data_IF_707957764945
#
_entry.id   IF_707957764945
#
_cell.length_a   1.000
_cell.length_b   1.000
_cell.length_c   1.000
_cell.angle_alpha   90.00
_cell.angle_beta   90.00
_cell.angle_gamma   90.00
#
_symmetry.space_group_name_H-M   'P 1'
#
loop_
_entity.id
_entity.type
_entity.pdbx_description
1 polymer ?
#
# COMPACT_ATOMS: atom_id res chain seq x y z
N UNK A 1 2.10 15.78 42.98
CA UNK A 1 0.90 16.07 41.51
C UNK A 1 1.96 15.55 40.31
N UNK A 2 1.01 14.55 39.56
CA UNK A 2 1.95 14.44 37.96
C UNK A 2 2.65 15.54 37.65
N UNK A 3 3.40 14.74 36.61
CA UNK A 3 3.87 15.98 35.85
C UNK A 3 3.06 16.03 34.58
N UNK A 4 1.63 15.57 34.34
CA UNK A 4 1.24 15.59 33.32
C UNK A 4 -0.41 15.47 33.88
N UNK A 5 -1.30 16.86 33.36
CA UNK A 5 -2.34 16.51 34.12
C UNK A 5 -3.49 16.14 32.67
N UNK A 6 -4.21 14.96 32.89
CA UNK A 6 -4.76 14.87 31.19
C UNK A 6 -6.62 14.68 32.64
N UNK A 7 -6.80 15.30 33.63
CA UNK A 7 -7.84 15.52 34.49
C UNK A 7 -8.57 17.41 33.91
N UNK A 8 -8.09 18.02 33.62
CA UNK A 8 -7.84 19.02 33.56
C UNK A 8 -8.27 19.31 32.36
N UNK A 9 -9.68 20.05 32.25
CA UNK A 9 -11.16 20.47 31.13
C UNK A 9 -10.45 21.42 30.54
N UNK A 10 -10.29 21.93 29.47
CA UNK A 10 -9.17 22.93 28.46
C UNK A 10 -10.70 24.03 27.74
N UNK A 11 -10.50 24.91 28.28
CA UNK A 11 -11.74 26.06 27.26
C UNK A 11 -10.95 26.20 25.93
N UNK A 12 -11.51 25.20 25.36
CA UNK A 12 -11.52 26.11 23.29
C UNK A 12 -11.78 26.86 22.67
N UNK A 13 -12.87 28.04 23.40
CA UNK A 13 -13.75 29.01 22.76
C UNK A 13 -12.16 30.11 22.55
N UNK A 14 -11.38 30.12 23.30
CA UNK A 14 -10.60 30.67 23.60
C UNK A 14 -9.56 31.08 21.95
N UNK A 15 -9.15 29.51 21.43
CA UNK A 15 -8.59 29.14 20.29
C UNK A 15 -9.30 29.36 18.98
N UNK A 16 -10.90 29.34 18.97
CA UNK A 16 -11.57 29.17 17.94
C UNK A 16 -11.74 28.17 17.38
N UNK A 17 -11.65 26.87 18.64
CA UNK A 17 -10.96 25.41 18.00
C UNK A 17 -12.12 25.03 16.65
N UNK A 18 -11.73 24.28 15.48
CA UNK A 18 -12.40 23.66 14.48
C UNK A 18 -13.46 22.64 15.26
N UNK A 19 -12.79 21.34 16.08
CA UNK A 19 -13.53 21.11 16.72
C UNK A 19 -14.73 21.24 17.93
N UNK A 20 -14.39 22.44 18.60
CA UNK A 20 -15.51 22.44 19.11
C UNK A 20 -16.57 23.86 18.42
N UNK A 21 -15.94 24.34 17.64
CA UNK A 21 -16.93 24.96 16.56
C UNK A 21 -18.48 24.24 15.98
N UNK A 22 -19.27 23.87 17.22
CA UNK A 22 -20.57 22.80 17.13
C UNK A 22 -21.27 24.22 17.84
N UNK A 23 -22.54 23.95 18.08
CA UNK A 23 -23.92 24.42 18.40
C UNK A 23 -24.18 23.90 20.40
N UNK A 24 -24.29 24.78 20.72
CA UNK A 24 -24.26 24.50 22.38
C UNK A 24 -24.93 23.28 22.98
N UNK A 25 -24.30 22.44 23.91
CA UNK A 25 -24.42 21.39 24.09
C UNK A 25 -24.23 20.19 23.70
N UNK A 26 -23.05 20.30 21.86
CA UNK A 26 -22.81 19.25 21.93
C UNK A 26 -21.38 19.30 22.36
N UNK A 27 -21.05 18.11 22.52
CA UNK A 27 -19.71 17.38 22.97
C UNK A 27 -19.28 16.61 21.87
N UNK A 28 -18.31 17.22 21.23
CA UNK A 28 -17.54 17.28 19.91
C UNK A 28 -16.50 15.68 20.03
N UNK A 29 -16.74 14.90 20.02
CA UNK A 29 -15.50 13.63 19.10
C UNK A 29 -15.14 13.28 17.93
N UNK A 30 -15.39 14.11 17.01
CA UNK A 30 -15.11 13.86 15.36
C UNK A 30 -13.50 13.84 14.98
N UNK A 31 -13.05 15.66 15.37
CA UNK A 31 -11.31 15.74 14.73
C UNK A 31 -10.58 15.33 15.15
N UNK A 32 -9.66 14.87 15.18
CA UNK A 32 -8.31 14.35 16.02
C UNK A 32 -7.48 14.72 16.51
N UNK A 33 -8.20 16.22 17.04
CA UNK A 33 -7.41 16.83 17.65
C UNK A 33 -7.67 16.65 19.09
N UNK A 34 -6.26 16.70 20.48
CA UNK A 34 -6.50 15.95 21.77
C UNK A 34 -7.12 17.45 22.59
N UNK A 35 -8.04 17.13 23.91
CA UNK A 35 -8.93 18.25 24.43
C UNK A 35 -7.56 17.88 25.84
N UNK A 36 -6.23 17.89 25.75
CA UNK A 36 -5.43 18.01 26.95
C UNK A 36 -4.68 19.55 26.74
N UNK A 37 -3.94 19.42 27.44
CA UNK A 37 -2.96 21.09 27.30
C UNK A 37 -1.48 19.94 26.69
N UNK A 38 -1.05 20.84 25.69
CA UNK A 38 0.30 20.11 25.49
C UNK A 38 1.36 19.99 26.54
N UNK A 39 2.42 19.43 26.42
CA UNK A 39 3.30 19.59 27.27
C UNK A 39 4.14 20.57 27.66
N UNK A 40 4.37 20.50 28.97
CA UNK A 40 4.55 21.87 29.42
C UNK A 40 6.28 22.94 28.97
N UNK A 41 7.11 21.36 28.20
CA UNK A 41 8.43 21.77 27.80
C UNK A 41 7.74 22.06 26.23
N UNK A 42 6.84 21.82 25.32
CA UNK A 42 6.25 22.35 24.31
C UNK A 42 6.25 23.81 24.23
N UNK A 43 5.19 23.96 25.42
CA UNK A 43 4.88 25.67 25.52
C UNK A 43 6.06 26.32 26.17
N UNK A 44 7.27 25.98 27.03
CA UNK A 44 8.26 26.42 27.12
C UNK A 44 8.82 26.74 26.06
N UNK A 45 9.04 25.92 24.99
CA UNK A 45 10.05 26.02 24.01
C UNK A 45 8.94 27.31 23.01
N UNK A 46 7.82 27.34 22.55
CA UNK A 46 7.32 28.20 22.03
C UNK A 46 7.34 29.39 22.95
N UNK A 47 7.48 29.95 24.61
CA UNK A 47 7.39 31.26 25.08
C UNK A 47 9.15 31.82 24.40
N UNK A 48 9.67 30.55 24.98
CA UNK A 48 11.73 31.12 24.24
C UNK A 48 11.49 31.67 22.92
N UNK A 49 11.01 31.10 22.25
CA UNK A 49 10.65 31.46 20.67
C UNK A 49 10.50 32.64 20.69
N UNK A 50 9.31 32.83 21.62
CA UNK A 50 8.47 33.97 21.25
C UNK A 50 9.46 35.01 21.96
N UNK A 51 10.10 34.83 23.20
CA UNK A 51 11.44 35.74 23.48
C UNK A 51 12.35 36.91 22.78
N UNK A 52 12.99 35.85 21.58
CA UNK A 52 13.96 35.88 20.64
C UNK A 52 13.13 37.51 19.84
N UNK A 53 11.97 37.87 19.70
CA UNK A 53 11.72 39.10 19.12
C UNK A 53 11.96 39.43 17.28
N UNK A 54 12.53 38.41 17.19
CA UNK A 54 12.79 38.14 15.53
C UNK A 54 11.85 36.63 14.57
N UNK A 55 11.12 37.31 13.99
CA UNK A 55 10.27 35.88 13.11
C UNK A 55 10.52 35.94 12.16
N UNK A 56 11.64 36.10 11.18
CA UNK A 56 12.04 35.95 9.94
C UNK A 56 11.88 34.56 9.40
N UNK A 57 12.75 34.34 8.57
CA UNK A 57 12.70 32.99 7.73
C UNK A 57 13.82 32.32 8.50
N UNK A 58 13.15 31.16 9.07
CA UNK A 58 14.07 30.23 9.41
C UNK A 58 14.20 28.52 8.59
N UNK A 59 15.13 27.36 9.73
CA UNK A 59 15.19 26.59 8.52
C UNK A 59 15.36 25.57 9.67
N UNK A 60 15.19 23.95 9.28
CA UNK A 60 15.36 22.78 10.16
C UNK A 60 16.69 23.08 10.29
N UNK A 61 17.58 22.99 11.50
CA UNK A 61 18.39 22.32 12.24
C UNK A 61 18.59 21.14 12.27
N UNK A 62 20.19 21.02 11.99
CA UNK A 62 20.49 19.26 12.47
C UNK A 62 20.32 18.58 13.92
N UNK A 63 20.12 19.42 14.89
CA UNK A 63 19.40 19.24 15.54
C UNK A 63 17.96 18.61 15.90
N UNK A 64 17.21 19.22 15.03
CA UNK A 64 15.75 18.85 14.82
C UNK A 64 15.50 17.36 14.11
N UNK A 65 16.74 17.37 13.16
CA UNK A 65 16.63 16.25 12.55
C UNK A 65 17.28 15.12 13.19
N UNK A 66 17.68 15.25 14.08
CA UNK A 66 18.21 14.48 15.20
C UNK A 66 17.29 14.20 16.16
N UNK A 67 16.89 14.91 16.53
CA UNK A 67 15.50 14.36 17.30
C UNK A 67 14.56 13.27 16.76
N UNK A 68 13.92 13.77 15.34
CA UNK A 68 13.10 12.94 14.48
C UNK A 68 13.96 11.38 14.24
N UNK A 69 15.20 11.54 14.09
CA UNK A 69 16.20 10.08 13.83
C UNK A 69 15.82 9.47 14.85
N UNK A 70 16.72 9.69 16.02
CA UNK A 70 16.11 9.43 16.98
C UNK A 70 15.21 8.67 17.97
N UNK A 71 13.74 9.89 17.52
CA UNK A 71 12.36 9.06 17.91
C UNK A 71 12.33 8.06 17.21
N UNK A 72 12.43 7.88 16.06
CA UNK A 72 11.99 6.71 14.82
C UNK A 72 13.25 5.19 16.03
N UNK A 73 14.60 5.81 15.80
CA UNK A 73 15.50 4.84 16.29
C UNK A 73 14.81 4.43 17.58
N UNK A 74 14.20 5.11 18.71
CA UNK A 74 13.98 4.67 19.84
C UNK A 74 12.35 3.86 19.85
N UNK A 75 11.66 4.08 18.85
CA UNK A 75 10.28 3.49 19.01
C UNK A 75 10.14 2.64 17.59
N UNK A 76 10.31 3.03 17.00
CA UNK A 76 10.39 2.00 15.65
C UNK A 76 11.73 1.17 15.42
N UNK A 77 13.17 1.15 16.41
CA UNK A 77 13.70 0.62 15.57
C UNK A 77 14.77 0.56 14.12
N UNK A 78 14.52 2.00 13.69
CA UNK A 78 14.74 2.31 12.68
C UNK A 78 15.67 3.29 12.48
N UNK A 79 16.78 2.78 11.91
CA UNK A 79 18.09 3.97 11.49
C UNK A 79 17.66 4.51 10.57
N UNK A 80 17.55 5.70 10.21
CA UNK A 80 17.20 6.73 9.18
C UNK A 80 18.26 7.88 8.94
N UNK A 81 18.69 8.03 7.33
CA UNK A 81 19.85 8.72 6.72
C UNK A 81 19.44 9.77 7.16
N UNK A 82 19.75 11.08 7.43
CA UNK A 82 19.67 12.64 7.25
C UNK A 82 18.94 12.60 6.10
N UNK A 83 19.69 12.56 5.14
CA UNK A 83 19.58 12.68 3.16
C UNK A 83 18.69 11.68 3.39
N UNK A 84 17.69 11.31 3.81
CA UNK A 84 16.53 10.88 3.42
C UNK A 84 15.12 11.87 4.20
N UNK A 85 15.74 12.30 4.84
CA UNK A 85 14.46 13.45 5.66
C UNK A 85 14.51 14.65 5.11
N UNK A 86 13.33 15.00 4.47
CA UNK A 86 12.68 16.34 3.65
C UNK A 86 12.01 17.00 4.65
N UNK A 87 11.90 18.35 5.10
CA UNK A 87 10.75 19.05 5.80
C UNK A 87 9.93 19.34 4.96
N UNK A 88 8.75 19.17 5.39
CA UNK A 88 7.45 19.36 4.54
C UNK A 88 6.17 20.16 5.71
N UNK A 89 5.61 20.93 5.28
CA UNK A 89 4.51 21.58 6.20
C UNK A 89 3.58 21.10 6.68
N UNK A 90 3.35 19.93 6.24
CA UNK A 90 2.26 18.34 6.78
C UNK A 90 2.25 17.50 5.55
N UNK A 91 1.56 16.18 6.54
CA UNK A 91 1.45 14.92 5.46
C UNK A 91 0.60 15.31 4.37
N UNK A 92 -0.40 15.82 4.45
CA UNK A 92 -1.47 16.00 3.15
C UNK A 92 -0.90 16.90 2.03
N UNK A 93 0.28 17.92 2.75
CA UNK A 93 0.66 18.35 1.77
C UNK A 93 1.80 17.72 1.10
N UNK A 94 2.79 16.56 1.64
CA UNK A 94 3.43 15.81 1.53
C UNK A 94 2.96 14.88 0.50
N UNK A 95 1.85 14.04 0.67
CA UNK A 95 1.07 13.70 -0.19
C UNK A 95 1.14 13.85 -1.37
N UNK A 96 0.26 15.12 -1.57
CA UNK A 96 0.54 15.51 -2.86
C UNK A 96 1.68 15.96 -3.77
N UNK A 97 2.44 16.62 -3.15
CA UNK A 97 3.97 17.00 -3.81
C UNK A 97 4.33 15.78 -4.37
N UNK A 98 4.14 14.34 -3.42
CA UNK A 98 4.71 12.87 -4.10
C UNK A 98 3.79 13.13 -4.95
N UNK A 99 2.00 12.90 -5.16
CA UNK A 99 1.97 12.56 -6.45
C UNK A 99 2.21 13.10 -7.25
N UNK A 100 2.44 14.44 -7.52
CA UNK A 100 2.91 15.40 -8.69
C UNK A 100 4.31 14.91 -9.25
N UNK A 101 4.90 14.60 -8.19
CA UNK A 101 6.05 13.94 -8.29
C UNK A 101 6.24 12.80 -9.36
N UNK A 102 5.54 11.83 -8.72
CA UNK A 102 5.32 10.41 -9.32
C UNK A 102 4.50 9.82 -10.47
N UNK A 103 3.34 11.24 -10.42
CA UNK A 103 2.09 10.75 -11.35
C UNK A 103 2.01 11.78 -12.21
N UNK A 104 1.50 10.88 -13.68
CA UNK A 104 0.82 11.97 -14.58
C UNK A 104 -0.33 12.17 -14.65
N UNK A 105 -1.42 12.78 -15.30
CA UNK A 105 -2.30 12.78 -15.82
C UNK A 105 -3.45 11.46 -16.20
N UNK A 106 -3.95 11.34 -16.07
CA UNK A 106 -4.39 9.86 -16.42
C UNK A 106 -3.74 8.42 -15.92
N UNK A 107 -2.87 8.93 -15.05
CA UNK A 107 -2.13 7.45 -14.25
C UNK A 107 -3.39 6.63 -12.88
N UNK A 108 -2.90 5.65 -12.67
CA UNK A 108 -4.21 5.01 -11.55
C UNK A 108 -3.52 5.40 -10.33
N UNK A 109 -3.72 5.69 -9.25
CA UNK A 109 -3.36 5.55 -8.09
C UNK A 109 -4.25 4.91 -7.26
N UNK A 110 -3.59 3.80 -6.37
CA UNK A 110 -4.53 2.97 -5.47
C UNK A 110 -4.74 3.24 -3.99
N UNK A 111 -6.14 3.21 -3.68
CA UNK A 111 -6.12 3.62 -1.79
C UNK A 111 -6.83 2.40 -1.54
N UNK A 112 -6.32 2.07 -0.06
CA UNK A 112 -7.03 1.35 1.02
C UNK A 112 -8.44 2.33 1.35
N UNK A 113 -9.52 1.96 0.88
CA UNK A 113 -10.57 1.85 1.67
C UNK A 113 -11.34 0.94 2.98
N UNK A 114 -12.12 1.70 3.87
CA UNK A 114 -12.15 2.92 3.99
C UNK A 114 -11.27 4.24 4.24
N UNK A 115 -11.13 4.95 3.79
CA UNK A 115 -9.92 5.96 4.40
C UNK A 115 -9.98 7.29 5.13
N UNK A 116 -9.11 8.08 5.65
CA UNK A 116 -9.61 9.27 5.66
C UNK A 116 -10.26 10.40 4.53
N UNK A 117 -11.17 11.06 4.42
CA UNK A 117 -11.50 11.87 3.01
C UNK A 117 -10.48 12.27 2.09
N UNK A 118 -9.87 13.33 2.89
CA UNK A 118 -8.95 14.79 1.86
C UNK A 118 -7.29 13.14 1.61
N UNK A 119 -7.54 12.53 2.30
CA UNK A 119 -6.30 11.45 1.89
C UNK A 119 -7.11 10.48 0.90
N UNK A 120 -7.75 10.34 0.46
CA UNK A 120 -9.16 9.36 -0.91
C UNK A 120 -8.75 11.10 -1.33
N UNK A 121 -8.77 12.14 -1.50
CA UNK A 121 -9.55 13.38 -2.07
C UNK A 121 -7.63 13.69 -2.94
N UNK A 122 -6.84 13.70 -2.10
CA UNK A 122 -5.73 14.02 -2.60
C UNK A 122 -4.93 13.03 -3.47
N UNK A 123 -5.20 11.99 -3.28
CA UNK A 123 -5.17 10.25 -4.36
C UNK A 123 -5.72 10.83 -5.57
N UNK A 124 -6.73 11.50 -6.13
CA UNK A 124 -7.63 11.41 -7.45
C UNK A 124 -7.24 13.00 -7.70
N UNK A 125 -5.76 13.84 -7.63
CA UNK A 125 -5.70 14.85 -7.67
C UNK A 125 -4.70 14.79 -9.38
N UNK A 126 -4.55 15.78 -9.84
CA UNK A 126 -4.00 15.40 -11.88
C UNK A 126 -4.66 14.66 -12.27
N UNK A 127 -6.29 14.38 -12.10
CA UNK A 127 -7.14 13.60 -13.00
C UNK A 127 -6.76 12.36 -12.87
N UNK A 128 -6.05 11.71 -11.64
CA UNK A 128 -5.69 10.53 -11.66
C UNK A 128 -6.82 8.99 -11.41
N UNK A 129 -6.64 8.68 -11.99
CA UNK A 129 -7.89 7.60 -11.81
C UNK A 129 -7.59 6.76 -10.61
N UNK A 130 -8.80 7.12 -9.84
CA UNK A 130 -8.69 6.26 -8.48
C UNK A 130 -9.29 4.53 -8.75
N UNK A 131 -7.76 3.66 -8.19
CA UNK A 131 -8.61 2.42 -7.70
C UNK A 131 -8.68 2.43 -6.30
N UNK A 132 -9.67 2.11 -6.03
CA UNK A 132 -10.53 1.93 -4.38
C UNK A 132 -10.17 0.00 -4.32
N UNK A 133 -9.27 0.03 -3.36
CA UNK A 133 -9.16 -1.21 -2.81
C UNK A 133 -9.55 -1.47 -1.41
N UNK A 134 -11.35 -1.49 -1.30
CA UNK A 134 -11.96 -1.87 -0.33
C UNK A 134 -11.48 -2.95 0.75
N UNK A 135 -11.16 -2.84 1.37
CA UNK A 135 -10.79 -3.83 2.70
C UNK A 135 -12.16 -4.05 3.57
N UNK A 136 -12.30 -5.75 4.02
CA UNK A 136 -13.06 -6.04 4.55
C UNK A 136 -13.20 -6.28 5.99
N UNK A 137 -14.19 -5.78 6.71
CA UNK A 137 -14.84 -5.72 8.06
C UNK A 137 -14.86 -6.80 8.40
N UNK A 138 -14.08 -7.25 9.67
CA UNK A 138 -14.46 -8.61 10.31
C UNK A 138 -15.50 -7.98 11.24
N UNK A 139 -16.44 -8.81 11.46
CA UNK A 139 -17.38 -8.87 12.70
C UNK A 139 -16.97 -7.99 13.83
N UNK A 140 -15.95 -8.50 14.91
CA UNK A 140 -15.29 -8.80 15.69
C UNK A 140 -14.58 -7.85 16.31
N UNK A 141 -13.64 -7.06 14.99
CA UNK A 141 -12.43 -6.60 15.55
C UNK A 141 -11.86 -5.74 15.23
N UNK A 142 -10.58 -5.28 15.45
CA UNK A 142 -10.04 -4.23 14.30
C UNK A 142 -9.36 -4.60 13.11
N UNK A 143 -9.12 -3.74 12.08
CA UNK A 143 -7.93 -4.50 11.62
C UNK A 143 -7.16 -4.76 11.70
N UNK A 144 -7.08 -6.40 11.73
CA UNK A 144 -5.82 -7.20 11.94
C UNK A 144 -5.02 -7.52 10.97
N UNK A 145 -3.69 -7.96 11.02
CA UNK A 145 -2.75 -8.22 9.90
C UNK A 145 -2.90 -9.43 10.97
N UNK A 146 -3.44 -10.82 9.77
CA UNK A 146 -3.31 -12.23 10.58
C UNK A 146 -2.05 -12.56 11.12
N UNK A 147 -2.31 -13.20 12.34
CA UNK A 147 -1.52 -13.62 13.22
C UNK A 147 0.10 -14.47 12.62
N UNK A 148 -0.91 -15.17 11.57
CA UNK A 148 0.29 -15.67 10.55
C UNK A 148 -0.19 -15.12 8.97
N UNK A 149 0.94 -15.34 7.69
CA UNK A 149 0.29 -15.03 6.76
C UNK A 149 -0.69 -15.95 6.01
N UNK A 150 -1.05 -15.92 5.15
CA UNK A 150 -1.67 -16.21 4.37
C UNK A 150 -1.45 -17.47 3.40
N UNK A 151 0.00 -17.76 3.48
CA UNK A 151 0.61 -18.42 2.96
C UNK A 151 1.95 -18.64 3.80
N UNK A 152 2.39 -19.82 4.05
CA UNK A 152 3.52 -19.52 4.79
C UNK A 152 4.84 -18.79 4.11
N UNK A 153 5.50 -18.73 5.00
CA UNK A 153 6.73 -17.04 4.81
C UNK A 153 7.49 -18.02 3.67
N UNK A 154 8.24 -19.22 3.69
CA UNK A 154 8.68 -19.79 2.86
C UNK A 154 8.13 -19.49 1.53
N UNK A 155 7.31 -19.78 1.19
CA UNK A 155 6.66 -19.33 -0.37
C UNK A 155 6.64 -17.83 -1.03
N UNK A 156 6.99 -16.98 -0.08
CA UNK A 156 7.64 -15.89 -0.61
C UNK A 156 6.79 -15.25 -1.49
N UNK A 157 5.66 -14.54 -1.18
CA UNK A 157 4.96 -14.62 -2.67
C UNK A 157 4.93 -12.94 -3.14
N UNK A 158 4.73 -12.41 -3.63
CA UNK A 158 5.21 -11.01 -4.46
C UNK A 158 3.73 -11.17 -5.24
N UNK A 159 3.65 -9.24 -5.51
CA UNK A 159 2.67 -8.27 -6.47
C UNK A 159 1.45 -9.63 -6.88
N UNK A 160 0.98 -9.69 -6.18
CA UNK A 160 -0.34 -10.77 -5.83
C UNK A 160 -1.77 -9.78 -6.31
N UNK A 161 -2.41 -10.41 -6.78
CA UNK A 161 -3.69 -9.88 -7.79
C UNK A 161 -5.01 -11.28 -7.50
N UNK A 162 -6.31 -10.79 -7.38
CA UNK A 162 -7.05 -12.11 -6.71
C UNK A 162 -8.37 -11.74 -7.85
N UNK A 163 -8.95 -13.43 -8.51
CA UNK A 163 -10.10 -13.17 -8.78
C UNK A 163 -10.86 -14.23 -8.74
N UNK A 164 -12.42 -14.05 -8.31
CA UNK A 164 -13.29 -14.83 -7.87
C UNK A 164 -14.18 -15.18 -9.50
N UNK A 165 -14.29 -16.64 -9.44
CA UNK A 165 -15.11 -17.24 -10.47
C UNK A 165 -16.52 -17.74 -9.62
N UNK A 166 -16.96 -16.34 -9.54
CA UNK A 166 -18.83 -17.01 -9.58
C UNK A 166 -19.34 -17.94 -9.89
N UNK A 167 -19.37 -18.54 -10.49
CA UNK A 167 -19.78 -19.84 -11.28
C UNK A 167 -19.99 -20.46 -10.76
N UNK A 168 -18.54 -20.76 -9.64
CA UNK A 168 -18.03 -21.72 -9.00
C UNK A 168 -17.41 -22.25 -7.95
N UNK A 169 -17.34 -20.56 -7.24
CA UNK A 169 -17.16 -20.51 -5.86
C UNK A 169 -15.45 -20.10 -5.83
N UNK A 170 -14.81 -20.77 -7.00
CA UNK A 170 -13.47 -20.25 -6.74
C UNK A 170 -12.67 -19.09 -6.58
N UNK A 171 -11.73 -18.84 -5.57
CA UNK A 171 -11.04 -17.43 -5.38
C UNK A 171 -9.56 -18.43 -5.82
N UNK A 172 -8.80 -17.62 -6.53
CA UNK A 172 -7.97 -17.25 -7.60
C UNK A 172 -6.45 -16.62 -7.15
N UNK A 173 -5.47 -16.73 -6.49
CA UNK A 173 -4.41 -15.53 -6.26
C UNK A 173 -3.77 -16.07 -7.15
N UNK A 174 -3.38 -14.96 -8.17
CA UNK A 174 -2.21 -14.80 -9.18
C UNK A 174 -0.94 -13.89 -8.28
N UNK A 175 0.03 -14.82 -8.66
CA UNK A 175 1.42 -13.79 -7.93
C UNK A 175 2.49 -14.37 -8.29
N UNK A 176 3.48 -13.88 -7.85
CA UNK A 176 5.11 -14.39 -7.95
C UNK A 176 5.40 -15.00 -6.87
N UNK A 177 6.95 -15.66 -7.05
CA UNK A 177 7.44 -16.14 -6.31
C UNK A 177 9.26 -15.53 -5.78
N UNK A 178 9.68 -14.99 -5.08
CA UNK A 178 11.09 -14.47 -5.10
C UNK A 178 11.96 -15.29 -3.63
N UNK A 179 12.76 -15.24 -3.88
CA UNK A 179 13.48 -16.20 -2.68
C UNK A 179 13.54 -17.59 -2.55
N UNK A 180 12.92 -18.03 -3.23
CA UNK A 180 12.51 -19.50 -3.23
C UNK A 180 14.33 -20.94 -3.69
N UNK A 181 14.89 -19.87 -4.50
CA UNK A 181 16.42 -20.88 -4.59
C UNK A 181 17.30 -20.85 -3.83
N UNK A 182 17.21 -19.84 -2.82
CA UNK A 182 17.97 -19.56 -1.84
C UNK A 182 19.19 -18.67 -2.18
N UNK A 183 19.71 -18.11 -3.40
CA UNK A 183 20.34 -16.92 -3.58
C UNK A 183 19.93 -15.57 -3.83
N UNK A 184 20.63 -14.90 -3.55
CA UNK A 184 20.15 -13.38 -3.46
C UNK A 184 20.27 -12.77 -5.18
N UNK A 185 20.11 -13.38 -5.71
CA UNK A 185 20.04 -13.04 -7.23
C UNK A 185 19.04 -13.61 -7.72
N UNK A 186 17.31 -13.34 -7.18
CA UNK A 186 16.49 -14.24 -7.57
C UNK A 186 15.50 -13.35 -7.95
N UNK A 187 15.02 -13.80 -9.38
CA UNK A 187 13.98 -12.85 -10.05
C UNK A 187 12.75 -13.80 -10.00
N UNK A 188 11.89 -12.90 -10.38
CA UNK A 188 10.23 -13.53 -10.70
C UNK A 188 10.53 -14.51 -11.92
N UNK A 189 10.23 -15.34 -11.74
CA UNK A 189 10.60 -16.59 -12.99
C UNK A 189 9.05 -16.61 -14.12
N UNK A 190 8.09 -16.32 -12.98
CA UNK A 190 6.70 -17.61 -13.80
C UNK A 190 6.00 -16.52 -12.67
N UNK A 191 4.92 -16.67 -13.47
CA UNK A 191 3.27 -16.17 -12.92
C UNK A 191 2.79 -17.40 -12.36
N UNK A 192 2.42 -17.62 -10.75
CA UNK A 192 1.66 -18.72 -10.16
C UNK A 192 0.21 -18.24 -9.98
N UNK A 193 -0.34 -19.44 -10.12
CA UNK A 193 -2.21 -18.79 -9.22
C UNK A 193 -2.24 -20.10 -8.61
N UNK A 194 -2.80 -19.68 -7.16
CA UNK A 194 -3.28 -20.41 -6.07
C UNK A 194 -4.69 -20.45 -5.95
N UNK A 195 -5.33 -21.50 -5.32
CA UNK A 195 -6.93 -21.75 -5.52
C UNK A 195 -7.59 -21.87 -4.20
N UNK A 196 -8.38 -21.14 -3.82
CA UNK A 196 -8.93 -21.78 -2.31
C UNK A 196 -10.53 -21.41 -2.54
N UNK A 197 -11.23 -22.01 -2.04
CA UNK A 197 -12.45 -21.49 -0.90
C UNK A 197 -13.21 -20.07 -0.41
N UNK A 198 -11.81 -20.06 -0.08
CA UNK A 198 -12.23 -19.32 1.28
C UNK A 198 -10.84 -18.36 1.35
N UNK A 199 -10.89 -17.25 0.82
CA UNK A 199 -9.85 -15.77 0.30
C UNK A 199 -9.06 -15.75 1.56
N UNK A 200 -9.22 -16.55 2.88
CA UNK A 200 -8.34 -16.04 4.06
C UNK A 200 -7.59 -17.50 4.46
N UNK A 201 -7.73 -18.67 3.70
CA UNK A 201 -6.80 -19.73 3.72
C UNK A 201 -6.43 -20.37 2.64
N UNK A 202 -4.94 -20.18 2.54
CA UNK A 202 -4.90 -20.29 1.33
C UNK A 202 -3.59 -22.25 1.72
N UNK A 203 -3.20 -22.94 0.92
CA UNK A 203 -2.81 -24.16 1.20
C UNK A 203 -1.27 -24.19 -0.12
N UNK A 204 -0.63 -24.13 0.32
CA UNK A 204 1.16 -24.23 -0.71
C UNK A 204 0.96 -25.37 -1.82
N UNK A 205 0.21 -26.26 -1.53
CA UNK A 205 0.01 -27.71 -2.41
C UNK A 205 -1.11 -27.19 -3.65
N UNK A 206 -1.84 -26.03 -3.37
CA UNK A 206 -3.04 -26.12 -4.16
C UNK A 206 -2.56 -24.43 -5.45
N UNK A 207 -1.38 -24.91 -5.93
CA UNK A 207 -0.97 -23.93 -6.82
C UNK A 207 -0.37 -24.03 -8.59
N UNK A 208 -0.56 -23.81 -9.38
CA UNK A 208 -0.15 -24.10 -10.60
C UNK A 208 0.78 -23.15 -10.90
N UNK A 209 1.86 -23.35 -12.12
CA UNK A 209 2.62 -22.09 -12.80
C UNK A 209 1.62 -21.88 -13.98
N UNK A 210 1.42 -20.48 -14.59
CA UNK A 210 0.36 -19.81 -15.37
C UNK A 210 1.32 -19.53 -16.24
N UNK A 211 2.40 -18.49 -16.21
CA UNK A 211 2.79 -18.48 -17.27
C UNK A 211 4.20 -18.45 -16.86
N UNK A 212 5.27 -19.05 -17.66
CA UNK A 212 6.66 -19.39 -17.33
C UNK A 212 7.61 -19.02 -18.73
N UNK A 213 8.91 -19.28 -18.00
CA UNK A 213 9.36 -19.34 -19.98
C UNK A 213 9.05 -20.52 -20.10
N UNK A 214 8.29 -21.95 -20.40
CA UNK A 214 7.99 -23.07 -21.03
C UNK A 214 6.78 -22.37 -22.24
N UNK A 215 5.67 -21.29 -21.24
CA UNK A 215 4.84 -21.12 -22.14
C UNK A 215 4.65 -19.77 -22.29
N UNK A 216 5.74 -18.58 -21.99
CA UNK A 216 5.63 -17.19 -22.60
C UNK A 216 6.43 -17.38 -23.40
N UNK A 217 6.26 -16.67 -24.55
CA UNK A 217 6.97 -16.62 -25.75
C UNK A 217 8.11 -15.32 -25.89
N UNK A 218 7.53 -14.61 -24.92
CA UNK A 218 8.11 -12.86 -25.28
C UNK A 218 9.44 -13.09 -24.14
N UNK A 219 9.02 -13.62 -22.71
CA UNK A 219 10.05 -13.19 -22.21
C UNK A 219 10.33 -15.32 -21.20
N UNK A 220 12.10 -15.28 -21.12
CA UNK A 220 12.15 -16.38 -21.06
C UNK A 220 12.24 -16.82 -19.51
N UNK A 221 12.85 -15.40 -18.80
CA UNK A 221 14.12 -15.91 -17.71
C UNK A 221 13.10 -14.72 -16.13
N UNK A 222 12.25 -13.61 -16.74
CA UNK A 222 11.92 -13.00 -15.83
C UNK A 222 10.86 -12.42 -16.27
N UNK A 223 9.68 -12.58 -15.36
CA UNK A 223 7.82 -12.86 -15.80
C UNK A 223 7.41 -12.20 -13.83
N UNK A 224 7.15 -10.53 -14.11
CA UNK A 224 6.43 -9.85 -12.86
C UNK A 224 4.88 -9.58 -13.31
N UNK A 225 4.27 -9.06 -11.93
CA UNK A 225 3.28 -8.29 -11.79
C UNK A 225 1.90 -8.95 -12.12
N UNK A 226 1.65 -10.12 -11.90
CA UNK A 226 0.51 -10.74 -12.65
C UNK A 226 -0.93 -9.79 -12.05
N UNK A 227 -1.61 -8.88 -13.16
CA UNK A 227 -3.04 -8.05 -13.10
C UNK A 227 -3.68 -8.75 -13.63
N UNK A 228 -4.95 -9.87 -12.92
CA UNK A 228 -5.95 -10.20 -13.56
C UNK A 228 -7.70 -9.52 -13.97
N UNK A 229 -7.59 -9.45 -15.08
CA UNK A 229 -8.50 -8.43 -15.19
C UNK A 229 -10.02 -9.19 -16.23
N UNK A 230 -11.13 -9.29 -15.81
CA UNK A 230 -12.35 -10.38 -16.81
C UNK A 230 -12.14 -9.15 -17.54
N UNK A 231 -12.50 -9.78 -19.38
CA UNK A 231 -12.64 -9.36 -20.27
C UNK A 231 -13.67 -9.94 -21.05
N UNK A 232 -15.28 -10.20 -20.98
CA UNK A 232 -16.27 -11.02 -21.84
C UNK A 232 -16.48 -12.57 -21.25
N UNK A 233 -15.68 -12.90 -21.82
CA UNK A 233 -15.51 -14.90 -21.53
C UNK A 233 -14.12 -15.35 -21.55
N UNK A 234 -13.29 -14.19 -21.23
CA UNK A 234 -11.83 -14.63 -20.72
C UNK A 234 -11.04 -13.30 -19.67
N UNK A 235 -10.18 -14.15 -19.20
CA UNK A 235 -9.27 -13.48 -17.99
C UNK A 235 -7.82 -12.90 -18.61
N UNK A 236 -7.99 -11.67 -19.23
CA UNK A 236 -6.60 -10.85 -19.10
C UNK A 236 -5.93 -11.08 -17.94
N UNK A 237 -4.55 -11.92 -18.33
CA UNK A 237 -3.44 -11.52 -17.56
C UNK A 237 -2.02 -10.25 -18.04
N UNK A 238 -2.11 -9.21 -17.50
CA UNK A 238 -1.33 -8.15 -17.45
C UNK A 238 -0.17 -8.79 -16.96
N UNK A 239 0.97 -8.50 -17.31
CA UNK A 239 2.44 -9.04 -16.90
C UNK A 239 3.44 -8.14 -16.99
N UNK A 240 4.73 -7.74 -16.33
CA UNK A 240 5.92 -7.08 -17.16
C UNK A 240 6.74 -8.24 -16.87
N UNK A 241 7.93 -7.50 -18.36
CA UNK A 241 8.97 -8.51 -18.69
C UNK A 241 9.83 -7.35 -19.64
N UNK A 242 11.47 -7.67 -19.66
CA UNK A 242 12.15 -7.31 -19.91
C UNK A 242 12.42 -7.99 -21.74
N UNK A 243 11.54 -9.22 -21.37
CA UNK A 243 11.67 -10.04 -22.90
C UNK A 243 13.02 -10.85 -22.98
N UNK A 244 13.05 -11.97 -23.60
CA UNK A 244 13.84 -12.44 -24.29
C UNK A 244 14.55 -13.25 -23.04
N UNK A 245 15.94 -13.48 -22.71
CA UNK A 245 16.34 -13.96 -22.12
C UNK A 245 17.02 -13.13 -21.01
N UNK A 246 16.45 -12.05 -21.00
CA UNK A 246 17.07 -11.37 -19.85
C UNK A 246 16.31 -11.15 -18.48
N UNK A 247 16.92 -11.12 -17.51
CA UNK A 247 16.44 -11.04 -15.77
C UNK A 247 16.49 -9.85 -15.16
N UNK A 248 16.98 -8.79 -16.01
CA UNK A 248 16.84 -7.61 -15.69
C UNK A 248 15.43 -6.77 -15.49
N UNK A 249 15.41 -5.81 -14.40
CA UNK A 249 14.40 -4.91 -13.98
C UNK A 249 13.62 -3.68 -14.65
N UNK A 250 14.76 -3.16 -15.82
CA UNK A 250 14.81 -1.78 -16.16
C UNK A 250 13.79 -2.33 -18.07
N UNK A 251 13.98 -1.12 -18.18
CA UNK A 251 12.92 -1.42 -19.79
C UNK A 251 12.19 -2.50 -19.97
N UNK A 252 11.22 -2.50 -18.52
CA UNK A 252 10.19 -3.43 -19.36
C UNK A 252 8.94 -2.91 -19.60
N UNK A 253 8.60 -3.76 -21.01
CA UNK A 253 6.94 -3.27 -21.37
C UNK A 253 6.14 -4.31 -20.50
N UNK A 254 5.15 -4.13 -20.75
CA UNK A 254 3.69 -4.93 -20.12
C UNK A 254 3.40 -5.90 -21.53
N UNK A 255 3.32 -7.36 -20.94
CA UNK A 255 2.94 -8.57 -21.65
C UNK A 255 1.63 -8.85 -21.60
N UNK A 256 0.71 -9.71 -22.00
CA UNK A 256 -1.12 -9.79 -21.69
C UNK A 256 -0.94 -11.51 -22.42
N UNK A 257 -1.47 -11.98 -21.42
CA UNK A 257 -1.67 -13.25 -21.43
C UNK A 257 -3.14 -13.59 -21.34
N UNK A 258 -4.05 -14.78 -21.56
CA UNK A 258 -5.19 -14.86 -21.89
C UNK A 258 -5.62 -16.83 -21.33
N UNK A 259 -6.93 -16.52 -20.19
CA UNK A 259 -7.50 -17.97 -19.44
C UNK A 259 -8.91 -17.77 -20.15
N UNK A 260 -9.05 -18.48 -20.67
CA UNK A 260 -10.60 -19.03 -20.75
C UNK A 260 -11.47 -18.98 -19.80
N UNK A 261 -12.57 -18.31 -19.65
CA UNK A 261 -13.58 -19.03 -18.40
C UNK A 261 -14.48 -19.63 -18.32
N UNK A 262 -15.05 -20.45 -17.66
CA UNK A 262 -14.86 -20.24 -16.10
C UNK A 262 -13.43 -20.69 -15.51
N UNK A 263 -12.88 -20.37 -14.36
CA UNK A 263 -11.22 -21.10 -14.35
C UNK A 263 -12.08 -21.76 -13.08
N UNK A 264 -10.90 -23.07 -13.45
CA UNK A 264 -11.48 -23.86 -12.26
C UNK A 264 -10.20 -24.88 -11.85
N UNK A 265 -9.76 -25.27 -10.74
CA UNK A 265 -8.30 -25.90 -10.20
C UNK A 265 -8.55 -27.05 -11.03
N UNK A 266 -7.23 -27.13 -11.10
CA UNK A 266 -6.22 -28.43 -11.79
C UNK A 266 -6.96 -29.59 -11.02
N UNK A 267 -7.86 -30.59 -11.93
CA UNK A 267 -8.15 -31.44 -11.27
C UNK A 267 -9.97 -31.94 -11.39
N UNK A 268 -10.60 -30.89 -11.90
CA UNK A 268 -11.42 -31.16 -13.15
C UNK A 268 -11.09 -30.84 -14.35
N UNK A 269 -11.67 -31.63 -15.37
CA UNK A 269 -11.24 -31.64 -17.09
C UNK A 269 -10.69 -30.27 -17.38
N UNK A 270 -9.34 -30.63 -17.83
CA UNK A 270 -8.85 -29.52 -18.81
C UNK A 270 -8.93 -28.04 -18.44
N UNK A 271 -7.46 -27.61 -18.21
CA UNK A 271 -7.01 -26.30 -18.93
C UNK A 271 -5.52 -26.39 -18.90
N UNK A 272 -5.30 -25.84 -20.43
CA UNK A 272 -3.85 -26.03 -20.83
C UNK A 272 -3.44 -24.28 -21.33
N UNK A 273 -2.66 -23.76 -20.33
CA UNK A 273 -2.29 -22.65 -20.75
C UNK A 273 -1.84 -22.16 -22.27
N UNK A 274 -2.91 -21.17 -22.63
CA UNK A 274 -2.32 -20.79 -24.22
C UNK A 274 -2.03 -19.34 -24.73
N UNK A 275 -0.83 -18.77 -24.38
CA UNK A 275 -0.73 -17.57 -24.86
C UNK A 275 -1.14 -17.10 -26.38
N UNK A 276 -1.55 -16.18 -26.68
CA UNK A 276 -1.62 -15.42 -27.72
C UNK A 276 -1.30 -14.38 -28.21
N UNK A 277 -0.45 -14.08 -28.87
CA UNK A 277 0.23 -13.04 -28.90
C UNK A 277 -1.25 -11.99 -29.93
N UNK A 278 -1.34 -10.40 -29.37
CA UNK A 278 -2.02 -9.90 -30.06
C UNK A 278 -1.14 -8.50 -30.82
N UNK A 279 0.27 -8.92 -31.42
CA UNK A 279 0.85 -7.97 -31.91
C UNK A 279 0.86 -8.59 -33.20
N UNK A 280 -0.42 -8.83 -34.13
CA UNK A 280 -0.58 -8.87 -35.78
C UNK A 280 -2.03 -8.46 -35.91
#
# INVERSE_FOLDING_TARGET
MARYNFDQIVDHGAINASKWNVAEGIIPMSIADTDFLSPPEISEAIRDRIAVESYGYSRMTDADYDAIRNWIGEHQGQHVPREHLLATPGVLYTMRAVLYALTDPGDSVIVQTPLHTTSIRSAALRDSVLIKNEMKSLPDGPWTVLDAPVLPLEEQIENSSLYHEESNGWWFLFTNHVGIDGTWDEWTDAIWVYWSRDPTRWKPANRAVVLDGHNCAWSKQCIGMPSAIKVGERLALLYDAPGGERTDHMERDIGLAWLDLPLSPPGGDQQRFKERNTNT
#
